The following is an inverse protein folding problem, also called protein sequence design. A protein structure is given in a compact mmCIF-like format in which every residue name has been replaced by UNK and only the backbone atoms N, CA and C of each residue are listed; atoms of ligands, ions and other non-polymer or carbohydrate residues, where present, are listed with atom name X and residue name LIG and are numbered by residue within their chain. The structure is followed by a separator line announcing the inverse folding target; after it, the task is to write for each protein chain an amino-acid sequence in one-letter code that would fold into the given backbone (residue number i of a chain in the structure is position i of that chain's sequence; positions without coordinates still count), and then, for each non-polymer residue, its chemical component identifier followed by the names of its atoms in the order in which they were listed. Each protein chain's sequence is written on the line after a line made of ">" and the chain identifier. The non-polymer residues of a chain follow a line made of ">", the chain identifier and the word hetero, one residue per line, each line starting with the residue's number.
data_IF_611488101728
#
_entry.id   IF_611488101728
#
_cell.length_a   1.000
_cell.length_b   1.000
_cell.length_c   1.000
_cell.angle_alpha   90.00
_cell.angle_beta   90.00
_cell.angle_gamma   90.00
#
_symmetry.space_group_name_H-M   'P 1'
#
loop_
_entity.id
_entity.type
_entity.pdbx_description
1 polymer ?
#
# COMPACT_ATOMS: atom_id res chain seq x y z
N UNK A 1 2.72 -2.68 -7.59
CA UNK A 1 1.96 -1.15 -7.52
C UNK A 1 1.98 -0.83 -8.66
N UNK A 2 0.83 -0.56 -9.27
CA UNK A 2 0.58 0.45 -10.70
C UNK A 2 -0.11 1.38 -10.46
N UNK A 3 0.23 2.69 -10.65
CA UNK A 3 -0.41 4.05 -10.18
C UNK A 3 -0.61 4.48 -11.82
N UNK A 4 -1.70 5.18 -12.19
CA UNK A 4 -2.42 5.52 -12.87
C UNK A 4 -2.49 7.18 -12.75
N UNK A 5 -1.20 7.84 -13.64
CA UNK A 5 -1.65 9.74 -13.36
C UNK A 5 -2.73 9.41 -14.04
N UNK A 6 -3.12 11.20 -13.65
CA UNK A 6 -4.44 11.88 -14.65
C UNK A 6 -4.02 11.60 -16.43
N UNK A 7 -2.42 12.10 -16.01
CA UNK A 7 -2.29 11.86 -17.62
C UNK A 7 -2.12 10.71 -18.66
N UNK A 8 -2.48 9.64 -17.91
CA UNK A 8 -2.60 7.98 -18.29
C UNK A 8 -1.08 7.71 -18.53
N UNK A 9 -0.36 8.03 -17.86
CA UNK A 9 0.81 7.38 -17.55
C UNK A 9 0.82 6.31 -16.34
N UNK A 10 1.61 5.68 -16.52
CA UNK A 10 1.85 4.39 -15.15
C UNK A 10 3.08 4.34 -14.66
N UNK A 11 3.15 4.65 -13.60
CA UNK A 11 4.33 4.43 -12.20
C UNK A 11 4.05 3.00 -11.98
N UNK A 12 4.90 1.52 -11.99
CA UNK A 12 5.37 0.83 -11.84
C UNK A 12 6.19 0.37 -10.40
N UNK A 13 5.89 0.40 -9.30
CA UNK A 13 6.54 0.14 -8.25
C UNK A 13 6.51 -1.69 -7.70
N UNK A 14 8.15 -1.55 -7.51
CA UNK A 14 7.82 -3.28 -6.91
C UNK A 14 7.38 -3.09 -5.85
N UNK A 15 6.72 -4.81 -5.17
CA UNK A 15 6.03 -4.66 -4.25
C UNK A 15 6.83 -6.12 -3.43
N UNK A 16 6.77 -5.93 -2.02
CA UNK A 16 7.72 -7.52 -1.42
C UNK A 16 6.64 -7.18 -0.57
N UNK A 17 6.29 -8.20 0.34
CA UNK A 17 5.36 -8.83 1.72
C UNK A 17 6.46 -9.58 2.51
N UNK A 18 6.06 -8.80 3.79
CA UNK A 18 7.00 -9.89 4.98
C UNK A 18 5.46 -9.90 5.98
N UNK A 19 5.13 -11.15 5.57
CA UNK A 19 4.02 -11.78 6.60
C UNK A 19 4.41 -11.73 8.55
N UNK A 20 5.76 -11.91 8.32
CA UNK A 20 5.46 -12.10 9.93
C UNK A 20 5.72 -10.82 10.73
N UNK A 21 6.17 -10.04 9.58
CA UNK A 21 5.54 -8.44 10.67
C UNK A 21 4.86 -7.89 10.27
N UNK A 22 3.63 -8.07 9.21
CA UNK A 22 3.06 -7.78 9.07
C UNK A 22 3.44 -6.67 8.34
N UNK A 23 4.15 -6.56 7.22
CA UNK A 23 4.89 -5.23 6.37
C UNK A 23 4.50 -5.61 4.53
N UNK A 24 4.30 -4.84 4.59
CA UNK A 24 4.65 -4.75 2.74
C UNK A 24 5.37 -3.56 2.60
N UNK A 25 6.45 -3.83 1.32
CA UNK A 25 7.35 -2.43 1.09
C UNK A 25 6.83 -1.89 -0.62
N UNK A 26 6.57 -1.11 -0.68
CA UNK A 26 5.79 -0.28 -2.17
C UNK A 26 7.08 0.62 -2.90
N UNK A 27 7.87 0.10 -3.73
CA UNK A 27 9.50 0.80 -3.66
C UNK A 27 10.15 0.78 -2.92
N UNK A 28 10.35 1.79 -2.46
CA UNK A 28 11.29 2.16 -1.31
C UNK A 28 10.28 2.26 -0.03
N UNK A 29 9.18 2.71 -0.05
CA UNK A 29 8.21 3.11 1.44
C UNK A 29 7.68 1.53 1.29
N UNK A 30 7.59 1.56 3.41
CA UNK A 30 7.32 0.31 4.04
C UNK A 30 6.11 0.91 4.75
N UNK A 31 5.20 -0.21 4.33
CA UNK A 31 3.88 0.48 5.05
C UNK A 31 3.20 -0.90 5.98
N UNK A 32 2.06 -1.15 6.64
CA UNK A 32 1.49 -2.01 6.96
C UNK A 32 0.55 -2.24 6.69
N UNK A 33 0.35 -3.47 6.68
CA UNK A 33 -0.84 -3.82 5.79
C UNK A 33 -1.97 -5.08 6.77
N UNK A 34 -3.27 -4.75 6.08
CA UNK A 34 -4.62 -6.15 6.28
C UNK A 34 -5.51 -6.67 5.65
N UNK A 35 -5.56 -7.56 5.19
CA UNK A 35 -6.32 -8.45 4.30
C UNK A 35 -8.12 -8.58 5.20
N UNK A 36 -8.75 -8.71 4.61
CA UNK A 36 -9.95 -8.50 4.69
C UNK A 36 -10.69 -9.34 4.09
N UNK A 37 -11.25 -10.87 3.77
CA UNK A 37 -11.75 -11.27 2.76
C UNK A 37 -10.78 -10.93 1.45
N UNK A 38 -11.44 -10.05 0.79
CA UNK A 38 -11.23 -9.76 -0.85
C UNK A 38 -10.58 -7.86 -0.51
N UNK A 39 -10.55 -7.38 0.39
CA UNK A 39 -9.98 -6.30 0.75
C UNK A 39 -8.68 -6.53 1.04
N UNK A 40 -7.63 -5.24 1.01
CA UNK A 40 -6.51 -5.52 1.32
C UNK A 40 -6.38 -3.73 1.38
N UNK A 41 -5.83 -3.45 3.05
CA UNK A 41 -5.87 -2.28 3.15
C UNK A 41 -4.36 -2.03 3.85
N UNK A 42 -4.04 -0.80 3.40
CA UNK A 42 -2.41 -0.82 3.07
C UNK A 42 -2.16 0.90 4.26
N UNK A 43 -1.49 0.95 4.93
CA UNK A 43 -1.70 2.27 6.05
C UNK A 43 0.15 2.66 6.15
N UNK A 44 0.20 3.59 6.16
CA UNK A 44 1.43 4.44 6.57
C UNK A 44 1.98 4.11 7.61
N UNK A 45 3.00 3.53 8.38
CA UNK A 45 3.64 3.38 9.33
C UNK A 45 4.35 4.66 10.10
N UNK A 46 4.39 6.11 9.14
CA UNK A 46 4.80 6.97 9.71
C UNK A 46 3.68 7.93 10.45
N UNK A 47 2.70 7.99 11.39
CA UNK A 47 2.26 9.34 11.37
C UNK A 47 2.35 10.57 11.33
N UNK A 48 2.45 11.17 10.07
CA UNK A 48 2.83 12.49 10.01
C UNK A 48 1.95 13.48 11.11
N UNK A 49 1.75 13.91 11.47
CA UNK A 49 0.70 15.43 12.70
C UNK A 49 -0.46 14.35 12.81
N UNK A 50 -0.38 13.03 13.00
CA UNK A 50 -1.51 12.53 13.30
C UNK A 50 -2.66 11.58 12.57
N UNK A 51 -2.08 12.33 11.24
CA UNK A 51 -2.84 11.97 10.26
C UNK A 51 -1.88 10.55 9.63
N UNK A 52 -3.53 8.96 9.15
CA UNK A 52 -2.51 8.47 8.37
C UNK A 52 -2.90 7.99 6.88
N UNK A 53 -2.21 7.87 6.06
CA UNK A 53 -2.62 7.92 4.64
C UNK A 53 -3.03 6.53 4.69
N UNK A 54 -4.22 6.44 4.11
CA UNK A 54 -5.12 4.60 3.97
C UNK A 54 -5.20 4.43 2.36
N UNK A 55 -5.17 3.44 2.17
CA UNK A 55 -5.83 2.68 0.36
C UNK A 55 -6.31 1.56 1.26
N UNK A 56 -7.43 1.08 0.44
CA UNK A 56 -8.47 0.26 0.32
C UNK A 56 -8.55 -0.59 -1.02
N UNK A 57 -7.61 -1.58 -1.63
CA UNK A 57 -7.78 -2.17 -2.83
C UNK A 57 -8.96 -3.76 -2.95
N UNK A 58 -9.48 -3.54 -3.46
CA UNK A 58 -10.50 -4.38 -3.38
C UNK A 58 -10.26 -5.34 -4.61
N UNK A 59 -10.13 -6.42 -4.39
CA UNK A 59 -9.81 -7.78 -5.86
C UNK A 59 -11.51 -8.31 -5.82
N UNK A 60 -11.54 -8.07 -7.30
CA UNK A 60 -13.05 -8.27 -8.34
C UNK A 60 -12.93 -9.63 -8.21
#
# INVERSE_FOLDING_TARGET
>A
WTEKEPNGKEKVKQVSIDPTNQRMTIGDDIEHYMIDGKQLTIEDIEQENGENDTVVLTKQ
#
